data_IF_004254962822
#
_entry.id   IF_004254962822
#
_cell.length_a   1.000
_cell.length_b   1.000
_cell.length_c   1.000
_cell.angle_alpha   90.00
_cell.angle_beta   90.00
_cell.angle_gamma   90.00
#
_symmetry.space_group_name_H-M   'P 1'
#
loop_
_entity.id
_entity.type
_entity.pdbx_description
1 polymer ?
#
# COMPACT_ATOMS: atom_id res chain seq x y z
N UNK A 1 8.02 -9.08 -19.24
CA UNK A 1 7.01 -9.20 -17.95
C UNK A 1 8.38 -9.60 -17.40
N UNK A 2 8.89 -8.56 -16.09
CA UNK A 2 9.74 -9.08 -14.94
C UNK A 2 9.25 -10.60 -14.47
N UNK A 3 9.73 -11.54 -14.09
CA UNK A 3 9.59 -12.85 -13.42
C UNK A 3 10.39 -12.20 -12.10
N UNK A 4 9.48 -11.50 -11.17
CA UNK A 4 10.52 -11.41 -9.94
C UNK A 4 9.77 -12.38 -8.64
N UNK A 5 10.87 -12.91 -8.27
CA UNK A 5 10.69 -14.06 -7.50
C UNK A 5 10.37 -13.40 -5.73
N UNK A 6 8.85 -13.13 -6.28
CA UNK A 6 8.88 -12.38 -4.42
C UNK A 6 8.34 -13.35 -3.63
N UNK A 7 8.79 -13.88 -2.30
CA UNK A 7 8.31 -14.76 -1.32
C UNK A 7 7.06 -14.06 -0.37
N UNK A 8 5.94 -14.46 -0.20
CA UNK A 8 4.75 -14.16 0.54
C UNK A 8 4.65 -14.76 1.62
N UNK A 9 5.51 -15.79 1.51
CA UNK A 9 5.53 -16.71 2.94
C UNK A 9 5.26 -16.33 4.48
N UNK A 10 6.08 -15.39 4.87
CA UNK A 10 6.32 -14.40 5.60
C UNK A 10 4.65 -13.70 6.15
N UNK A 11 4.68 -13.01 4.67
CA UNK A 11 3.22 -12.20 4.92
C UNK A 11 1.84 -12.99 5.21
N UNK A 12 1.77 -14.14 4.44
CA UNK A 12 0.71 -15.21 4.96
C UNK A 12 0.90 -15.51 6.19
N UNK A 13 1.84 -16.02 6.82
CA UNK A 13 1.71 -16.24 8.30
C UNK A 13 1.58 -15.42 9.16
N UNK A 14 1.92 -13.49 9.02
CA UNK A 14 1.55 -12.86 10.09
C UNK A 14 -0.26 -12.23 9.75
N UNK A 15 -0.32 -12.36 8.38
CA UNK A 15 -2.35 -12.06 8.42
C UNK A 15 -2.84 -13.29 8.84
N UNK A 16 -2.46 -14.92 8.85
CA UNK A 16 -3.39 -15.87 9.02
C UNK A 16 -2.86 -16.07 10.80
N UNK A 17 -1.83 -15.23 11.68
CA UNK A 17 -1.26 -15.39 12.94
C UNK A 17 -2.29 -13.80 13.33
N UNK A 18 -3.08 -13.12 12.58
CA UNK A 18 -3.79 -12.13 13.18
C UNK A 18 -2.55 -10.90 13.43
N UNK A 19 -1.50 -11.11 12.99
CA UNK A 19 -0.43 -10.20 13.20
C UNK A 19 -0.38 -8.75 12.25
N UNK A 20 -1.50 -8.06 12.25
CA UNK A 20 -1.76 -7.18 11.40
C UNK A 20 -1.02 -5.82 11.06
N UNK A 21 -0.36 -5.51 12.67
CA UNK A 21 0.28 -4.11 12.15
C UNK A 21 2.16 -5.14 11.70
N UNK A 22 2.07 -6.14 12.02
CA UNK A 22 3.73 -6.91 11.11
C UNK A 22 3.22 -7.11 9.99
N UNK A 23 2.24 -7.29 9.46
CA UNK A 23 1.71 -7.74 8.29
C UNK A 23 1.83 -7.00 7.25
N UNK A 24 1.26 -5.46 7.58
CA UNK A 24 1.16 -4.01 7.41
C UNK A 24 3.18 -3.19 6.60
N UNK A 25 3.55 -3.54 8.19
CA UNK A 25 5.36 -3.42 7.55
C UNK A 25 5.48 -4.26 6.84
N UNK A 26 5.65 -5.52 6.92
CA UNK A 26 5.90 -6.71 6.16
C UNK A 26 5.45 -6.42 4.61
N UNK A 27 3.94 -6.28 4.33
CA UNK A 27 3.27 -5.40 3.03
C UNK A 27 4.34 -4.47 2.66
N UNK A 28 4.66 -2.91 3.33
CA UNK A 28 5.46 -2.20 2.84
C UNK A 28 6.52 -2.44 2.45
N UNK A 29 7.25 -3.45 2.83
CA UNK A 29 8.80 -3.75 2.67
C UNK A 29 8.58 -5.41 1.49
N UNK A 30 7.45 -5.67 1.20
CA UNK A 30 7.95 -6.50 -0.01
C UNK A 30 7.36 -4.99 -1.65
N UNK A 31 6.62 -4.58 -1.21
CA UNK A 31 6.30 -3.44 -2.51
C UNK A 31 7.26 -1.98 -2.41
N UNK A 32 7.76 -2.30 -1.70
CA UNK A 32 9.27 -1.56 -1.56
C UNK A 32 10.44 -2.29 -2.19
N UNK A 33 10.78 -3.60 -2.18
CA UNK A 33 11.67 -3.73 -2.68
C UNK A 33 11.37 -4.28 -4.59
N UNK A 34 10.13 -4.46 -4.67
CA UNK A 34 9.93 -4.26 -5.99
C UNK A 34 9.46 -3.14 -6.63
N UNK A 35 9.35 -2.10 -6.21
CA UNK A 35 9.76 -0.80 -6.32
C UNK A 35 11.17 -0.36 -7.13
N UNK A 36 11.93 -0.80 -5.59
CA UNK A 36 13.31 -0.96 -6.18
C UNK A 36 14.20 -1.78 -7.20
N UNK A 37 13.70 -2.70 -7.29
CA UNK A 37 14.21 -3.56 -8.74
C UNK A 37 13.61 -3.29 -9.80
N UNK A 38 12.29 -2.43 -9.77
CA UNK A 38 11.71 -1.61 -11.01
C UNK A 38 12.81 -0.08 -11.02
N UNK A 39 12.90 0.53 -10.33
CA UNK A 39 13.74 1.44 -10.57
C UNK A 39 15.03 1.10 -11.05
N UNK A 40 15.67 0.30 -10.81
CA UNK A 40 17.05 -0.26 -11.16
C UNK A 40 17.23 -0.43 -12.84
N UNK A 41 15.62 -0.88 -13.12
CA UNK A 41 15.62 -1.09 -14.70
C UNK A 41 15.70 0.40 -14.95
N UNK A 42 15.15 1.38 -14.56
CA UNK A 42 15.14 2.73 -15.15
C UNK A 42 16.80 3.24 -16.13
N UNK A 43 16.59 4.01 -16.87
CA UNK A 43 17.84 4.28 -17.75
C UNK A 43 18.06 5.90 -17.34
N UNK A 44 18.94 5.59 -15.98
CA UNK A 44 18.87 7.22 -15.36
C UNK A 44 20.61 7.04 -15.32
N UNK A 45 21.23 8.28 -14.78
CA UNK A 45 22.78 8.49 -14.50
C UNK A 45 23.12 7.38 -13.09
N UNK A 46 24.38 6.96 -13.04
CA UNK A 46 24.71 6.73 -11.62
C UNK A 46 24.35 7.80 -10.49
N UNK A 47 24.20 9.29 -10.61
CA UNK A 47 23.76 9.65 -9.60
C UNK A 47 22.59 9.44 -9.26
N UNK A 48 21.64 9.65 -10.31
CA UNK A 48 20.03 8.87 -9.91
C UNK A 48 19.74 8.03 -9.56
N UNK A 49 20.14 6.86 -10.24
CA UNK A 49 20.79 5.73 -9.46
C UNK A 49 20.69 5.45 -8.09
N UNK A 50 21.91 6.18 -7.40
CA UNK A 50 22.23 6.15 -6.40
C UNK A 50 20.95 6.64 -5.30
N UNK A 51 20.19 7.86 -5.58
CA UNK A 51 19.30 8.79 -5.30
C UNK A 51 17.66 7.47 -4.98
N UNK A 52 17.77 7.01 -6.12
CA UNK A 52 16.77 6.42 -6.64
C UNK A 52 16.52 5.11 -5.68
N UNK A 53 17.47 4.77 -5.42
CA UNK A 53 17.95 3.31 -4.29
C UNK A 53 17.94 3.83 -3.08
N UNK A 54 17.95 5.10 -2.64
CA UNK A 54 18.30 5.48 -1.08
C UNK A 54 16.44 5.67 -0.69
N UNK A 55 15.77 5.35 -1.72
CA UNK A 55 14.29 5.99 -1.46
C UNK A 55 13.85 4.35 -0.45
N UNK A 56 13.30 4.94 1.19
CA UNK A 56 12.43 3.89 1.52
C UNK A 56 10.99 4.35 1.34
N UNK A 57 10.88 5.18 0.83
CA UNK A 57 9.24 5.14 0.37
C UNK A 57 8.77 4.53 -1.54
N UNK A 58 7.43 5.07 -1.63
CA UNK A 58 7.03 4.82 -3.22
C UNK A 58 7.25 5.67 -4.04
N UNK A 59 7.11 5.95 -5.60
CA UNK A 59 6.76 7.14 -6.04
C UNK A 59 5.48 6.76 -6.97
N UNK A 60 5.03 7.85 -6.88
CA UNK A 60 3.61 7.61 -8.19
C UNK A 60 4.20 7.03 -9.53
N UNK A 61 5.42 7.04 -10.02
CA UNK A 61 6.12 6.33 -11.47
C UNK A 61 6.01 4.45 -10.99
N UNK A 62 6.62 4.30 -9.19
CA UNK A 62 6.57 3.23 -9.14
C UNK A 62 5.37 2.07 -9.22
N UNK A 63 4.33 2.99 -8.96
CA UNK A 63 3.41 1.95 -8.70
C UNK A 63 2.40 2.07 -10.38
N UNK A 64 2.86 2.80 -11.33
CA UNK A 64 2.44 2.54 -12.51
C UNK A 64 3.17 1.47 -13.57
N UNK A 65 4.10 0.85 -12.74
CA UNK A 65 4.86 -0.02 -13.33
C UNK A 65 4.69 -1.68 -12.53
N UNK A 66 3.90 -1.04 -11.48
CA UNK A 66 3.75 -1.93 -10.66
C UNK A 66 3.52 -3.64 -11.35
N UNK A 67 4.00 -4.67 -11.08
CA UNK A 67 3.38 -5.70 -11.34
C UNK A 67 2.08 -6.40 -10.93
N UNK A 68 1.03 -6.75 -11.78
CA UNK A 68 -0.39 -7.06 -11.42
C UNK A 68 -0.41 -8.26 -10.90
N UNK A 69 0.37 -9.59 -10.99
CA UNK A 69 0.50 -10.63 -10.54
C UNK A 69 0.88 -11.05 -8.36
N UNK A 70 1.36 -9.82 -8.38
CA UNK A 70 2.47 -9.04 -7.14
C UNK A 70 0.96 -8.66 -6.78
N UNK A 71 0.47 -7.62 -6.76
CA UNK A 71 -0.61 -6.62 -6.57
C UNK A 71 -1.76 -7.77 -6.23
N UNK A 72 -2.07 -8.37 -6.97
CA UNK A 72 -3.48 -9.44 -6.95
C UNK A 72 -2.98 -10.54 -5.76
N UNK A 73 -1.68 -10.89 -6.06
CA UNK A 73 -1.22 -11.69 -4.63
C UNK A 73 -1.33 -10.92 -3.57
N UNK A 74 -0.90 -9.94 -3.12
CA UNK A 74 -0.91 -9.19 -2.13
C UNK A 74 -2.45 -8.99 -1.86
N UNK A 75 -3.27 -8.36 -2.69
CA UNK A 75 -4.91 -7.79 -2.06
C UNK A 75 -5.75 -9.76 -1.89
N UNK A 76 -5.13 -10.47 -2.39
CA UNK A 76 -5.76 -11.76 -2.24
C UNK A 76 -5.45 -12.42 -1.14
N UNK A 77 -4.13 -12.14 -0.30
CA UNK A 77 -3.85 -12.38 1.01
C UNK A 77 -4.40 -11.44 2.18
N UNK A 78 -4.53 -9.98 1.74
CA UNK A 78 -5.45 -9.15 2.98
C UNK A 78 -6.90 -9.40 2.89
N UNK A 79 -7.09 -9.68 1.17
CA UNK A 79 -8.89 -9.84 1.72
C UNK A 79 -9.19 -11.44 2.38
N UNK A 80 -8.58 -12.50 1.87
CA UNK A 80 -8.82 -13.76 2.55
C UNK A 80 -9.00 -13.71 4.13
N UNK A 81 -7.66 -13.50 4.45
CA UNK A 81 -7.46 -13.50 5.83
C UNK A 81 -8.37 -12.29 6.92
N UNK A 82 -8.55 -11.30 5.70
CA UNK A 82 -9.25 -10.01 6.74
C UNK A 82 -11.30 -10.47 6.31
N UNK A 83 -11.39 -11.58 5.86
CA UNK A 83 -12.76 -11.83 5.09
C UNK A 83 -13.36 -10.43 4.67
N UNK A 84 -12.44 -10.17 3.60
CA UNK A 84 -13.00 -8.84 2.76
C UNK A 84 -12.89 -7.30 3.16
N UNK A 85 -12.72 -7.15 4.65
CA UNK A 85 -12.50 -6.15 5.31
C UNK A 85 -11.28 -5.19 4.82
N UNK A 86 -9.98 -5.93 4.42
CA UNK A 86 -8.49 -5.21 4.14
C UNK A 86 -8.45 -5.41 2.96
N UNK A 87 -7.57 -4.84 2.25
CA UNK A 87 -7.15 -5.08 1.46
C UNK A 87 -6.93 -3.67 0.42
N UNK A 88 -6.30 -3.87 -1.34
CA UNK A 88 -5.98 -2.79 -2.05
C UNK A 88 -7.49 -2.61 -3.04
N UNK A 89 -8.44 -3.64 -3.43
CA UNK A 89 -9.51 -3.65 -3.84
C UNK A 89 -10.24 -2.85 -3.51
N UNK A 90 -10.59 -2.75 -1.38
CA UNK A 90 -11.13 -2.53 -1.28
C UNK A 90 -11.40 -0.55 -0.94
N UNK A 91 -9.61 -0.82 -0.97
CA UNK A 91 -9.42 0.78 -1.08
C UNK A 91 -9.45 1.36 -2.12
N UNK A 92 -9.52 0.75 -3.29
CA UNK A 92 -10.06 1.19 -4.72
C UNK A 92 -11.27 2.06 -4.63
N UNK A 93 -12.36 0.94 -4.28
CA UNK A 93 -14.08 0.74 -3.79
C UNK A 93 -13.96 2.39 -3.14
N UNK A 94 -13.46 2.23 -2.18
CA UNK A 94 -13.63 3.24 -1.24
C UNK A 94 -13.18 4.78 -2.04
N UNK A 95 -12.00 5.14 -2.67
CA UNK A 95 -11.68 6.01 -3.18
C UNK A 95 -12.42 6.52 -4.37
N UNK A 96 -13.09 5.67 -4.43
CA UNK A 96 -14.01 6.00 -6.29
C UNK A 96 -15.44 6.53 -5.50
N UNK A 97 -15.83 5.89 -4.38
CA UNK A 97 -17.01 6.23 -3.35
C UNK A 97 -16.97 7.86 -3.53
N UNK A 98 -16.06 8.14 -2.82
CA UNK A 98 -15.42 9.65 -2.47
C UNK A 98 -15.25 10.72 -3.76
N UNK A 99 -15.18 10.33 -4.39
CA UNK A 99 -14.83 11.32 -6.03
C UNK A 99 -13.59 11.51 -6.24
N UNK A 100 -12.65 10.43 -5.74
CA UNK A 100 -10.90 10.92 -5.35
C UNK A 100 -10.81 12.04 -4.44
N UNK A 101 -11.66 12.26 -3.55
CA UNK A 101 -11.12 13.18 -2.43
C UNK A 101 -10.32 12.45 -1.63
N UNK A 102 -8.96 12.77 -1.23
CA UNK A 102 -8.34 11.89 -0.66
C UNK A 102 -8.50 12.37 1.10
N UNK A 103 -9.05 13.62 1.61
CA UNK A 103 -9.39 13.69 2.76
C UNK A 103 -10.66 13.12 3.26
N UNK A 104 -11.57 13.14 2.39
CA UNK A 104 -12.59 12.17 2.78
C UNK A 104 -12.58 10.38 2.57
N UNK A 105 -11.29 10.24 1.76
CA UNK A 105 -10.76 8.76 2.22
C UNK A 105 -10.63 8.40 2.85
N UNK A 106 -9.64 9.26 3.87
CA UNK A 106 -8.53 9.14 5.02
C UNK A 106 -9.18 9.31 6.13
N UNK A 107 -10.63 9.98 5.92
CA UNK A 107 -11.65 9.58 7.78
C UNK A 107 -12.24 8.46 7.18
N UNK A 108 -13.01 8.08 5.86
CA UNK A 108 -13.99 7.13 5.50
C UNK A 108 -12.81 5.42 5.91
N UNK A 109 -11.33 5.46 5.65
CA UNK A 109 -10.49 4.37 6.23
C UNK A 109 -10.10 4.47 7.34
N UNK A 110 -10.48 5.58 8.28
CA UNK A 110 -9.93 6.24 9.75
C UNK A 110 -8.31 6.35 9.76
N UNK A 111 -7.54 6.68 9.05
CA UNK A 111 -6.53 7.56 8.70
C UNK A 111 -6.34 9.10 9.38
N UNK A 112 -7.43 9.40 9.76
CA UNK A 112 -7.45 10.99 9.72
C UNK A 112 -8.52 11.05 10.33
N UNK A 113 -8.39 11.79 11.40
CA UNK A 113 -10.27 12.38 12.25
C UNK A 113 -10.78 13.64 11.38
N UNK A 114 -11.56 13.63 11.44
CA UNK A 114 -12.49 14.21 10.58
C UNK A 114 -12.18 16.30 10.12
N UNK A 115 -11.81 16.32 10.98
CA UNK A 115 -10.49 17.73 10.55
C UNK A 115 -9.73 17.60 9.87
N UNK A 116 -9.41 18.84 8.87
CA UNK A 116 -8.54 18.62 7.91
C UNK A 116 -7.04 18.53 8.40
N UNK A 117 -6.47 19.21 9.08
CA UNK A 117 -4.66 18.76 9.72
C UNK A 117 -4.50 17.49 11.01
N UNK A 118 -5.83 16.82 11.25
CA UNK A 118 -5.50 15.54 12.28
C UNK A 118 -5.79 14.50 11.98
N UNK A 119 -4.36 14.41 11.12
CA UNK A 119 -3.46 12.65 10.60
C UNK A 119 -3.30 11.84 11.40
N UNK A 120 -3.41 10.86 11.71
CA UNK A 120 -2.97 9.89 12.50
C UNK A 120 -1.45 9.50 11.98
N UNK A 121 -0.47 9.48 13.30
CA UNK A 121 0.34 9.07 12.90
C UNK A 121 0.54 7.22 12.66
N UNK A 122 1.48 7.01 11.83
CA UNK A 122 1.31 5.66 11.62
C UNK A 122 1.26 4.62 13.16
N UNK A 123 1.86 4.72 14.06
CA UNK A 123 2.03 4.47 15.12
C UNK A 123 0.53 4.11 15.90
N UNK A 124 -0.39 5.35 15.78
CA UNK A 124 -1.27 5.19 16.28
C UNK A 124 -2.21 4.83 15.56
N UNK A 125 -2.51 4.36 14.66
CA UNK A 125 -3.52 3.27 13.59
C UNK A 125 -3.50 2.18 14.37
N UNK A 126 -4.90 1.80 14.00
CA UNK A 126 -6.14 0.75 14.89
C UNK A 126 -5.00 -0.81 14.19
N UNK A 127 -4.73 -1.46 14.62
CA UNK A 127 -4.40 -2.77 14.01
C UNK A 127 -4.94 -3.98 14.45
N UNK A 128 -6.63 -4.18 14.39
CA UNK A 128 -7.50 -5.17 14.39
C UNK A 128 -8.55 -4.86 13.58
N UNK A 129 -9.21 -6.04 13.75
CA UNK A 129 -10.54 -5.88 12.50
C UNK A 129 -11.57 -4.68 13.11
N UNK A 130 -11.60 -4.40 14.23
CA UNK A 130 -12.42 -3.23 14.90
C UNK A 130 -12.00 -1.59 14.04
N UNK A 131 -11.03 -1.79 13.02
CA UNK A 131 -11.01 -0.47 12.16
C UNK A 131 -11.96 -0.59 10.97
N UNK A 132 -11.83 0.36 10.79
CA UNK A 132 -13.07 0.73 9.28
C UNK A 132 -12.55 -0.29 8.17
N UNK A 133 -13.25 -0.29 7.67
CA UNK A 133 -13.19 -1.04 5.99
C UNK A 133 -12.27 -0.57 5.79
N UNK A 134 -11.56 -0.94 4.92
CA UNK A 134 -10.02 -0.35 4.01
C UNK A 134 -8.96 -0.02 4.75
N UNK A 135 -8.92 0.20 6.27
CA UNK A 135 -8.08 0.92 7.34
C UNK A 135 -6.18 0.34 6.49
N UNK A 136 -6.56 -1.35 6.23
CA UNK A 136 -4.94 -1.35 6.01
C UNK A 136 -5.33 -2.66 4.42
N UNK A 137 -4.23 -2.41 4.08
CA UNK A 137 -3.22 -2.15 4.40
C UNK A 137 -2.85 -0.46 4.35
N UNK A 138 -1.73 -0.17 5.07
CA UNK A 138 -1.56 1.46 5.28
C UNK A 138 -0.21 1.94 5.19
N UNK A 139 0.78 0.65 5.63
CA UNK A 139 2.20 1.58 5.23
C UNK A 139 2.61 2.20 4.25
N UNK A 140 2.07 1.45 3.23
CA UNK A 140 2.56 1.84 1.80
C UNK A 140 2.50 3.27 1.35
N UNK A 141 1.33 3.84 2.47
CA UNK A 141 0.91 4.90 2.43
C UNK A 141 1.67 6.36 3.33
N UNK A 142 2.44 5.72 3.52
CA UNK A 142 3.69 6.79 5.09
C UNK A 142 4.85 6.89 4.77
N UNK A 143 5.55 7.82 5.08
CA UNK A 143 6.96 7.83 4.91
C UNK A 143 7.00 7.77 6.77
N UNK A 144 7.94 6.75 7.24
CA UNK A 144 7.94 7.36 8.68
C UNK A 144 6.19 7.33 9.17
N UNK A 145 6.61 8.12 10.06
CA UNK A 145 5.22 8.83 10.79
C UNK A 145 4.49 9.45 9.75
N UNK A 146 4.56 9.84 9.07
CA UNK A 146 3.73 11.15 7.95
C UNK A 146 2.98 10.13 6.78
N UNK A 147 1.49 10.86 6.67
CA UNK A 147 1.59 10.02 5.61
C UNK A 147 2.06 10.60 4.27
N UNK A 148 2.24 10.05 3.39
CA UNK A 148 2.28 10.33 2.02
C UNK A 148 0.90 10.69 0.71
N UNK A 149 0.81 11.55 0.34
CA UNK A 149 -0.66 11.49 0.09
C UNK A 149 -0.85 11.25 -1.34
N UNK A 150 -0.51 10.23 -1.18
CA UNK A 150 -0.54 9.23 -2.98
C UNK A 150 -1.88 7.92 -3.45
N UNK A 151 -2.76 8.08 -2.05
CA UNK A 151 -3.74 7.44 -2.79
C UNK A 151 -4.25 6.91 -3.51
N UNK A 152 -4.28 8.57 -4.62
CA UNK A 152 -4.47 8.86 -6.04
C UNK A 152 -3.85 7.61 -7.25
N UNK A 153 -2.63 6.86 -6.87
CA UNK A 153 -2.18 6.26 -7.57
C UNK A 153 -2.20 4.55 -7.29
N UNK A 154 -2.63 4.07 -6.27
CA UNK A 154 -2.47 2.91 -6.30
C UNK A 154 -4.30 2.38 -6.85
N UNK A 155 -4.98 3.44 -7.19
CA UNK A 155 -6.61 3.15 -7.85
C UNK A 155 -6.39 2.59 -9.24
N UNK A 156 -5.30 4.11 -9.70
CA UNK A 156 -5.09 3.29 -11.59
C UNK A 156 -4.33 2.01 -11.66
N UNK A 157 -3.66 1.67 -10.80
CA UNK A 157 -3.08 0.46 -10.51
C UNK A 157 -4.02 -0.51 -10.33
N UNK A 158 -4.82 -0.76 -9.38
CA UNK A 158 -5.85 -1.62 -9.01
C UNK A 158 -6.67 -1.64 -10.16
N UNK A 159 -7.19 -0.78 -10.70
CA UNK A 159 -7.85 -0.48 -11.81
C UNK A 159 -7.96 -1.65 -12.89
N UNK A 160 -6.75 -1.16 -13.25
CA UNK A 160 -5.79 -2.32 -14.49
C UNK A 160 -5.81 -3.19 -13.92
N UNK A 161 -5.07 -3.84 -12.78
CA UNK A 161 -5.04 -5.00 -12.11
C UNK A 161 -6.22 -5.92 -11.53
N UNK A 162 -7.32 -5.98 -11.66
CA UNK A 162 -8.39 -6.07 -10.90
C UNK A 162 -10.03 -6.40 -11.65
N UNK A 163 -9.61 -5.93 -13.05
CA UNK A 163 -10.67 -5.97 -14.00
C UNK A 163 -10.18 -7.26 -14.61
#
# INVERSE_FOLDING_TARGET
MTNLKIDYTNLKTLLMEVHWKAADVETQKIVLSIAKTLRQQQNASKKDQEWLQGLNYLRESDLLQFPCDDLLTLNQLWEHYSQGHFGFRVQSQLWQQVSQDYNQFADLVGWRKGDADSWHSYSHLTFSLDAPKGHLPAAIFYAEESPIGWAATIKNRCDECFL
#
